data_IF_546887935748
#
_entry.id   IF_546887935748
#
_cell.length_a   1.000
_cell.length_b   1.000
_cell.length_c   1.000
_cell.angle_alpha   90.00
_cell.angle_beta   90.00
_cell.angle_gamma   90.00
#
_symmetry.space_group_name_H-M   'P 1'
#
loop_
_entity.id
_entity.type
_entity.pdbx_description
1 polymer ?
#
# COMPACT_ATOMS: atom_id res chain seq x y z
N UNK A 1 -6.61 22.78 -16.17
CA UNK A 1 -6.18 21.77 -15.14
C UNK A 1 -4.74 21.16 -15.62
N UNK A 2 -4.09 20.96 -15.28
CA UNK A 2 -2.85 20.56 -15.73
C UNK A 2 -3.12 19.11 -15.18
N UNK A 3 -2.45 18.43 -16.72
CA UNK A 3 -2.86 16.67 -16.88
C UNK A 3 -2.05 16.38 -15.04
N UNK A 4 -2.61 15.02 -14.66
CA UNK A 4 -1.59 14.44 -14.10
C UNK A 4 -0.28 14.17 -14.52
N UNK A 5 0.70 14.33 -13.75
CA UNK A 5 2.33 14.17 -13.96
C UNK A 5 2.42 12.37 -14.02
N UNK A 6 1.70 11.84 -14.61
CA UNK A 6 1.73 9.97 -14.48
C UNK A 6 3.20 9.69 -15.07
N UNK A 7 4.03 10.05 -16.01
CA UNK A 7 4.88 10.07 -16.37
C UNK A 7 6.38 10.08 -14.80
N UNK A 8 6.10 11.15 -13.91
CA UNK A 8 6.85 11.07 -13.04
C UNK A 8 6.84 10.06 -11.91
N UNK A 9 5.43 9.90 -12.02
CA UNK A 9 4.46 9.07 -10.89
C UNK A 9 5.35 7.29 -11.75
N UNK A 10 5.81 7.09 -12.51
CA UNK A 10 6.09 5.92 -13.24
C UNK A 10 7.28 5.48 -13.02
N UNK A 11 8.02 7.04 -13.46
CA UNK A 11 9.70 6.83 -12.90
C UNK A 11 9.84 6.49 -11.87
N UNK A 12 9.63 7.91 -10.79
CA UNK A 12 9.47 7.30 -9.61
C UNK A 12 9.57 5.82 -8.46
N UNK A 13 8.43 5.33 -9.41
CA UNK A 13 7.68 3.67 -9.02
C UNK A 13 8.91 2.99 -9.67
N UNK A 14 9.44 3.35 -10.43
CA UNK A 14 11.04 2.49 -11.20
C UNK A 14 12.15 2.76 -10.98
N UNK A 15 12.30 3.84 -10.01
CA UNK A 15 13.81 4.17 -9.09
C UNK A 15 13.35 3.58 -7.87
N UNK A 16 12.12 3.27 -7.03
CA UNK A 16 11.89 2.37 -6.37
C UNK A 16 12.23 1.13 -6.18
N UNK A 17 12.19 0.59 -7.30
CA UNK A 17 12.13 -0.88 -7.59
C UNK A 17 13.90 -0.98 -7.89
N UNK A 18 14.42 -0.10 -8.64
CA UNK A 18 16.03 -0.10 -8.77
C UNK A 18 16.70 0.12 -7.46
N UNK A 19 15.76 1.04 -6.57
CA UNK A 19 17.03 1.37 -5.17
C UNK A 19 16.59 -0.10 -4.23
N UNK A 20 15.27 -0.88 -4.26
CA UNK A 20 15.46 -1.85 -3.52
C UNK A 20 16.67 -3.15 -3.87
N UNK A 21 16.53 -3.28 -5.55
CA UNK A 21 17.70 -4.04 -5.90
C UNK A 21 18.99 -3.82 -5.36
N UNK A 22 19.89 -2.16 -5.07
CA UNK A 22 21.00 -1.83 -5.00
C UNK A 22 21.06 -1.89 -3.19
N UNK A 23 19.83 -1.69 -2.71
CA UNK A 23 19.93 -1.94 -1.28
C UNK A 23 20.36 -3.29 -0.61
N UNK A 24 19.30 -4.49 -1.73
CA UNK A 24 19.46 -5.78 -1.27
C UNK A 24 21.01 -6.17 -1.90
N UNK A 25 21.96 -5.64 -2.73
CA UNK A 25 23.01 -6.03 -3.26
C UNK A 25 24.15 -5.11 -2.29
N UNK A 26 23.75 -4.07 -1.94
CA UNK A 26 24.71 -3.77 -0.55
C UNK A 26 24.47 -4.67 1.18
N UNK A 27 23.41 -4.79 1.27
CA UNK A 27 23.17 -6.04 2.42
C UNK A 27 23.79 -7.34 2.16
N UNK A 28 23.51 -7.75 1.15
CA UNK A 28 24.63 -8.92 0.99
C UNK A 28 25.94 -9.00 1.05
N UNK A 29 26.84 -7.59 0.46
CA UNK A 29 28.47 -7.36 0.62
C UNK A 29 28.59 -7.04 1.75
N UNK A 30 27.09 -6.52 2.72
CA UNK A 30 27.61 -6.40 4.59
C UNK A 30 27.55 -7.47 5.17
N UNK A 31 26.80 -8.81 4.57
CA UNK A 31 26.55 -9.73 5.49
C UNK A 31 27.92 -10.69 5.36
N UNK A 32 28.32 -10.23 3.92
CA UNK A 32 29.73 -11.38 3.52
C UNK A 32 30.38 -10.72 4.52
N UNK A 33 30.83 -9.94 4.25
CA UNK A 33 32.09 -8.52 5.45
C UNK A 33 31.82 -9.35 6.84
N UNK A 34 30.47 -9.11 7.03
CA UNK A 34 30.25 -9.57 8.70
C UNK A 34 30.75 -11.31 8.73
N UNK A 35 30.35 -11.90 7.45
CA UNK A 35 31.00 -13.32 8.04
C UNK A 35 32.46 -13.85 8.21
N UNK A 36 32.48 -12.73 7.42
CA UNK A 36 34.11 -12.86 6.95
C UNK A 36 34.81 -12.22 8.70
N UNK A 37 34.80 -11.28 9.12
CA UNK A 37 35.40 -11.09 10.83
C UNK A 37 34.79 -11.54 11.62
N UNK A 38 33.69 -12.12 11.43
CA UNK A 38 33.03 -13.21 12.52
C UNK A 38 34.25 -14.89 12.20
N UNK A 39 34.56 -15.10 11.12
CA UNK A 39 35.39 -16.11 11.00
C UNK A 39 36.79 -15.76 11.33
N UNK A 40 37.44 -14.60 11.13
CA UNK A 40 39.04 -14.21 11.35
C UNK A 40 38.48 -13.13 12.27
N UNK A 41 38.65 -13.18 13.23
CA UNK A 41 38.87 -11.90 14.51
C UNK A 41 40.18 -11.40 14.61
N UNK A 42 41.20 -11.69 14.22
CA UNK A 42 42.46 -11.43 14.30
C UNK A 42 42.50 -10.27 12.99
N UNK A 43 42.35 -10.26 12.07
CA UNK A 43 42.25 -9.98 10.76
C UNK A 43 42.33 -8.34 11.48
N UNK A 44 41.18 -7.92 12.20
CA UNK A 44 40.96 -6.65 12.71
C UNK A 44 41.63 -6.51 13.25
N UNK A 45 42.84 -6.80 13.86
CA UNK A 45 44.15 -6.32 14.75
C UNK A 45 45.12 -6.12 14.11
N UNK A 46 45.33 -6.72 12.66
CA UNK A 46 46.65 -6.24 11.84
C UNK A 46 46.60 -5.40 11.36
N UNK A 47 47.90 -4.85 11.68
CA UNK A 47 48.50 -3.00 10.87
C UNK A 47 47.99 -3.35 9.16
N UNK A 48 47.42 -2.69 8.89
CA UNK A 48 46.61 -2.76 7.16
C UNK A 48 45.67 -3.26 7.12
N UNK A 49 44.55 -4.13 7.35
CA UNK A 49 43.46 -4.43 7.49
C UNK A 49 42.74 -2.98 6.95
N UNK A 50 41.54 -2.92 6.39
CA UNK A 50 40.55 -1.96 5.96
C UNK A 50 39.31 -2.64 5.59
N UNK A 51 39.24 -3.89 6.72
CA UNK A 51 37.86 -4.72 6.46
C UNK A 51 36.90 -3.78 7.47
N UNK A 52 37.04 -2.98 8.43
CA UNK A 52 35.86 -2.43 9.21
C UNK A 52 35.48 -0.71 8.66
N UNK A 53 36.93 -0.44 7.73
CA UNK A 53 37.25 0.91 7.07
C UNK A 53 35.50 0.66 5.93
N UNK A 54 36.05 -0.56 4.98
CA UNK A 54 35.12 -0.66 4.10
C UNK A 54 33.62 -1.31 4.65
N UNK A 55 33.84 -2.00 5.66
CA UNK A 55 32.19 -1.82 6.35
C UNK A 55 31.44 -0.70 6.48
N UNK A 56 32.39 0.20 7.42
CA UNK A 56 31.79 1.65 7.83
C UNK A 56 31.73 2.21 6.44
N UNK A 57 31.98 2.00 5.20
CA UNK A 57 31.89 2.71 3.81
C UNK A 57 30.21 1.76 3.43
N UNK A 58 30.01 0.74 3.55
CA UNK A 58 28.96 -0.28 3.39
C UNK A 58 27.76 -0.05 3.79
N UNK A 59 27.77 0.43 5.00
CA UNK A 59 26.93 1.26 5.96
C UNK A 59 26.31 2.32 5.41
N UNK A 60 27.27 3.13 5.34
CA UNK A 60 27.35 4.91 5.01
C UNK A 60 26.41 4.55 3.69
N UNK A 61 26.68 3.84 2.77
CA UNK A 61 26.06 3.36 1.17
C UNK A 61 24.30 3.09 1.16
N UNK A 62 24.08 1.93 2.36
CA UNK A 62 23.14 1.70 2.60
C UNK A 62 22.45 2.70 3.70
N UNK A 63 22.62 3.50 4.25
CA UNK A 63 21.94 4.81 4.70
C UNK A 63 21.62 5.85 3.87
N UNK A 64 22.35 5.93 2.66
CA UNK A 64 22.21 6.88 1.96
C UNK A 64 21.18 6.43 0.94
N UNK A 65 21.41 5.38 0.69
CA UNK A 65 20.52 4.59 -0.24
C UNK A 65 18.96 4.92 0.13
N UNK A 66 18.70 4.46 1.90
CA UNK A 66 17.19 4.04 2.67
C UNK A 66 16.68 5.68 2.65
N UNK A 67 17.73 6.90 2.74
CA UNK A 67 17.32 8.32 2.46
C UNK A 67 16.82 8.72 1.06
N UNK A 68 17.49 8.35 -0.03
CA UNK A 68 16.98 8.48 -1.32
C UNK A 68 15.46 7.49 -1.39
N UNK A 69 15.53 5.94 -0.71
CA UNK A 69 14.08 5.60 -1.20
C UNK A 69 13.09 6.14 -0.09
N UNK A 70 13.55 6.94 0.63
CA UNK A 70 12.62 7.70 1.76
C UNK A 70 12.05 9.08 0.88
N UNK A 71 12.81 9.79 0.14
CA UNK A 71 12.77 10.89 -0.55
C UNK A 71 11.54 10.64 -1.77
N UNK A 72 12.74 8.97 -2.61
CA UNK A 72 11.53 9.29 -3.79
C UNK A 72 9.83 8.44 -3.40
N UNK A 73 10.13 7.53 -2.29
CA UNK A 73 8.69 7.01 -1.61
C UNK A 73 7.81 8.65 -1.00
N UNK A 74 8.16 9.82 -0.73
CA UNK A 74 7.12 10.96 -0.18
C UNK A 74 7.15 11.62 -1.43
N UNK A 75 7.68 11.91 -2.57
CA UNK A 75 7.84 12.46 -3.73
C UNK A 75 6.59 11.74 -4.75
N UNK A 76 6.81 10.18 -4.58
CA UNK A 76 5.09 9.27 -5.05
C UNK A 76 4.00 9.65 -3.87
N UNK A 77 4.21 9.57 -3.24
CA UNK A 77 3.00 9.86 -2.01
C UNK A 77 2.33 11.27 -2.33
N UNK A 78 2.93 11.91 -2.71
CA UNK A 78 2.84 13.58 -2.93
C UNK A 78 2.03 14.19 -4.16
N UNK A 79 2.89 12.81 -5.14
CA UNK A 79 1.94 12.84 -6.51
C UNK A 79 0.48 11.90 -6.47
N UNK A 80 0.64 10.92 -5.97
CA UNK A 80 -0.37 9.91 -5.61
C UNK A 80 -1.91 11.22 -4.99
N UNK A 81 -1.31 11.43 -3.61
CA UNK A 81 -2.54 12.54 -3.47
C UNK A 81 -3.01 13.73 -4.04
N UNK A 82 -2.08 14.24 -5.03
CA UNK A 82 -2.95 15.13 -6.06
C UNK A 82 -3.61 14.31 -7.09
N UNK A 83 -3.59 13.06 -7.22
CA UNK A 83 -4.26 12.79 -8.24
C UNK A 83 -5.95 12.37 -7.66
N UNK A 84 -6.21 12.27 -6.17
CA UNK A 84 -6.87 12.09 -5.42
C UNK A 84 -7.91 13.12 -5.69
N UNK A 85 -9.18 13.02 -6.39
CA UNK A 85 -10.25 14.29 -6.88
C UNK A 85 -10.21 14.83 -5.11
N UNK A 86 -9.85 16.33 -4.91
CA UNK A 86 -10.39 17.11 -3.84
C UNK A 86 -12.01 16.81 -4.27
N UNK A 87 -12.05 16.47 -3.31
CA UNK A 87 -14.15 16.46 -3.12
C UNK A 87 -14.48 17.94 -3.88
N UNK A 88 -14.83 18.12 -4.98
CA UNK A 88 -15.97 19.21 -5.51
C UNK A 88 -16.80 19.12 -4.48
N UNK A 89 -17.26 19.59 -3.26
CA UNK A 89 -18.15 20.54 -3.18
C UNK A 89 -18.58 21.27 -1.35
N UNK A 90 -17.24 21.55 -0.83
CA UNK A 90 -17.54 22.17 -0.03
C UNK A 90 -17.88 24.02 -0.69
N UNK A 91 -18.61 24.44 -0.79
CA UNK A 91 -19.74 25.45 -1.00
C UNK A 91 -19.91 26.22 0.49
N UNK A 92 -19.31 27.38 0.67
CA UNK A 92 -19.66 28.00 1.80
C UNK A 92 -21.44 28.39 1.60
N UNK A 93 -21.78 27.29 2.41
CA UNK A 93 -23.38 27.28 2.50
C UNK A 93 -23.51 28.29 4.49
N UNK A 94 -23.49 29.10 3.71
CA UNK A 94 -24.18 30.31 5.25
C UNK A 94 -23.62 30.09 7.15
N UNK A 95 -23.23 31.29 7.27
CA UNK A 95 -23.61 31.27 8.59
C UNK A 95 -24.54 31.65 9.20
N UNK A 96 -24.66 30.18 9.94
CA UNK A 96 -25.46 30.52 11.37
C UNK A 96 -25.24 30.78 12.41
N UNK A 97 -25.63 32.04 12.58
CA UNK A 97 -25.32 32.51 14.15
C UNK A 97 -26.59 32.25 15.23
N UNK A 98 -25.91 31.59 16.11
CA UNK A 98 -26.59 31.22 16.62
C UNK A 98 -26.02 30.06 18.37
N UNK A 99 -25.83 30.67 19.37
CA UNK A 99 -26.28 30.45 20.52
C UNK A 99 -25.01 30.16 21.21
N UNK A 100 -24.01 30.48 22.39
CA UNK A 100 -23.63 30.45 23.28
C UNK A 100 -24.55 29.69 24.33
N UNK A 101 -24.17 28.58 24.77
CA UNK A 101 -24.21 27.86 26.48
C UNK A 101 -23.41 26.91 26.89
N UNK A 102 -22.21 27.54 27.58
CA UNK A 102 -21.74 26.38 28.59
C UNK A 102 -22.53 24.88 29.04
N UNK A 103 -22.16 24.07 28.70
CA UNK A 103 -22.06 22.93 29.76
C UNK A 103 -20.83 22.22 29.64
N UNK A 104 -19.73 22.10 30.89
CA UNK A 104 -18.62 21.21 30.87
C UNK A 104 -19.56 19.69 31.40
N UNK A 105 -18.74 18.75 30.14
CA UNK A 105 -19.13 17.36 31.05
C UNK A 105 -17.35 16.73 30.31
N UNK A 106 -16.58 16.81 31.07
CA UNK A 106 -15.51 15.74 31.14
C UNK A 106 -15.97 14.66 30.99
N UNK A 107 -16.05 13.43 30.35
CA UNK A 107 -16.02 12.29 30.35
C UNK A 107 -14.70 11.66 29.51
N UNK A 108 -13.76 10.81 30.50
CA UNK A 108 -13.03 10.08 29.27
C UNK A 108 -13.60 8.91 28.92
N UNK A 109 -12.65 8.42 27.90
CA UNK A 109 -12.37 7.05 27.62
C UNK A 109 -13.64 6.84 26.32
N UNK A 110 -12.96 6.97 25.36
CA UNK A 110 -12.62 5.57 23.70
C UNK A 110 -11.76 5.96 23.31
N UNK A 111 -10.83 5.43 22.74
CA UNK A 111 -10.04 5.29 21.67
C UNK A 111 -10.93 3.95 20.70
N UNK A 112 -12.13 4.32 20.07
CA UNK A 112 -12.22 4.14 19.09
C UNK A 112 -11.25 4.65 18.07
N UNK A 113 -10.62 4.20 17.50
CA UNK A 113 -9.81 4.10 16.25
C UNK A 113 -10.77 4.52 15.29
N UNK A 114 -11.29 5.79 15.05
CA UNK A 114 -12.08 5.99 14.46
C UNK A 114 -11.96 5.94 12.77
N UNK A 115 -12.01 5.27 11.77
CA UNK A 115 -11.58 4.38 10.78
C UNK A 115 -11.58 5.73 10.26
N UNK A 116 -10.42 6.01 9.63
CA UNK A 116 -10.08 7.62 8.86
C UNK A 116 -11.36 7.49 7.45
N UNK A 117 -11.62 8.53 7.18
CA UNK A 117 -12.67 9.02 6.29
C UNK A 117 -12.35 8.16 5.02
N UNK A 118 -11.36 7.99 4.74
CA UNK A 118 -10.32 7.36 3.34
C UNK A 118 -10.65 5.88 3.46
N UNK A 119 -10.54 5.16 5.07
CA UNK A 119 -10.92 3.94 5.28
C UNK A 119 -12.94 3.33 5.58
N UNK A 120 -13.38 4.51 5.49
CA UNK A 120 -14.49 4.83 5.99
C UNK A 120 -15.13 4.39 3.93
N UNK A 121 -14.43 5.30 3.53
CA UNK A 121 -14.97 5.50 2.09
C UNK A 121 -14.72 4.25 0.95
N UNK A 122 -13.23 3.94 1.51
CA UNK A 122 -12.74 2.29 0.34
C UNK A 122 -13.75 1.40 0.51
N UNK A 123 -14.24 1.20 2.12
CA UNK A 123 -15.27 -0.20 2.64
C UNK A 123 -16.28 0.13 2.13
N UNK A 124 -17.17 1.40 2.14
CA UNK A 124 -18.25 1.74 1.21
C UNK A 124 -18.13 1.34 -0.24
N UNK A 125 -17.14 2.01 -1.08
CA UNK A 125 -17.11 1.04 -2.00
C UNK A 125 -16.54 -0.02 -2.93
N UNK A 126 -16.30 -1.10 -1.38
CA UNK A 126 -16.10 -2.75 -1.68
C UNK A 126 -17.50 -2.80 -1.41
N UNK A 127 -18.35 -2.43 -0.70
CA UNK A 127 -19.74 -3.28 -0.63
C UNK A 127 -20.48 -2.64 -1.51
N UNK A 128 -19.90 -1.62 -1.98
CA UNK A 128 -21.33 -1.47 -3.40
C UNK A 128 -20.49 -2.31 -4.53
N UNK A 129 -19.80 -3.29 -4.39
CA UNK A 129 -19.31 -4.19 -5.40
C UNK A 129 -20.31 -5.36 -5.60
N UNK A 130 -21.21 -5.89 -4.63
CA UNK A 130 -22.74 -6.23 -4.66
C UNK A 130 -23.33 -6.46 -5.85
N UNK A 131 -23.25 -7.81 -6.49
CA UNK A 131 -23.99 -7.99 -7.55
C UNK A 131 -23.51 -7.72 -8.96
N UNK A 132 -22.34 -7.14 -8.66
CA UNK A 132 -21.06 -6.66 -10.04
C UNK A 132 -20.20 -7.80 -10.10
N UNK A 133 -20.35 -8.14 -11.45
CA UNK A 133 -18.84 -8.82 -12.34
C UNK A 133 -17.82 -8.62 -12.45
N UNK A 134 -16.68 -8.98 -11.56
CA UNK A 134 -15.22 -8.60 -11.80
C UNK A 134 -14.35 -9.84 -11.84
N UNK A 135 -13.00 -9.43 -12.37
CA UNK A 135 -12.09 -10.53 -12.33
C UNK A 135 -11.82 -10.85 -11.28
N UNK A 136 -11.75 -12.15 -10.84
CA UNK A 136 -11.07 -12.94 -9.27
C UNK A 136 -9.85 -13.16 -10.10
N UNK A 137 -8.90 -13.21 -9.26
CA UNK A 137 -7.12 -13.61 -9.24
C UNK A 137 -7.22 -14.92 -8.31
N UNK A 138 -7.24 -16.12 -9.17
CA UNK A 138 -7.44 -17.39 -8.09
C UNK A 138 -5.57 -17.72 -8.55
N UNK A 139 -5.48 -18.37 -7.72
CA UNK A 139 -3.72 -19.38 -7.45
C UNK A 139 -3.93 -20.47 -7.34
N UNK A 140 -4.36 -21.55 -8.70
CA UNK A 140 -4.18 -22.81 -8.49
C UNK A 140 -3.22 -23.26 -8.22
N UNK A 141 -2.97 -24.05 -6.99
CA UNK A 141 -2.13 -24.55 -6.46
C UNK A 141 -1.47 -25.77 -7.36
N UNK A 142 0.00 -25.08 -8.15
CA UNK A 142 0.32 -26.09 -8.66
C UNK A 142 0.75 -25.52 -10.13
N UNK A 143 0.65 -24.36 -10.51
CA UNK A 143 0.86 -23.49 -11.51
C UNK A 143 1.22 -22.37 -10.88
N UNK A 144 2.58 -21.33 -11.58
CA UNK A 144 2.96 -20.20 -11.56
C UNK A 144 2.76 -19.12 -12.06
N UNK A 145 1.00 -19.63 -13.25
CA UNK A 145 0.57 -18.80 -13.87
C UNK A 145 -0.60 -18.54 -12.64
N UNK A 146 -1.08 -17.10 -12.52
CA UNK A 146 -1.97 -17.01 -12.11
C UNK A 146 -3.64 -16.66 -12.84
N UNK A 147 -4.61 -17.59 -12.60
CA UNK A 147 -5.38 -17.54 -13.74
C UNK A 147 -6.66 -16.35 -13.38
N UNK A 148 -7.42 -15.89 -14.08
CA UNK A 148 -8.41 -14.52 -13.62
C UNK A 148 -9.84 -15.30 -14.59
N UNK A 149 -10.59 -15.20 -13.41
CA UNK A 149 -11.78 -15.90 -13.58
C UNK A 149 -13.07 -14.56 -13.43
N UNK A 150 -14.18 -14.75 -13.96
CA UNK A 150 -15.15 -13.30 -13.70
C UNK A 150 -16.32 -14.61 -13.03
N UNK A 151 -16.22 -13.52 -11.54
CA UNK A 151 -17.12 -13.82 -10.99
C UNK A 151 -18.18 -12.71 -10.69
N UNK A 152 -19.28 -13.24 -10.37
CA UNK A 152 -20.39 -12.45 -9.15
C UNK A 152 -19.84 -12.14 -7.72
N UNK A 153 -19.92 -11.01 -7.54
CA UNK A 153 -19.94 -10.43 -6.12
C UNK A 153 -21.12 -10.65 -5.10
N UNK A 154 -21.23 -11.74 -4.33
CA UNK A 154 -22.04 -11.70 -3.81
C UNK A 154 -22.04 -11.13 -2.10
N UNK A 155 -21.34 -10.95 -1.11
CA UNK A 155 -21.40 -10.00 -0.62
C UNK A 155 -19.79 -9.91 -0.17
N UNK A 156 -19.26 -8.71 0.62
CA UNK A 156 -18.29 -8.09 1.25
C UNK A 156 -18.30 -7.95 2.87
N UNK A 157 -17.31 -9.10 3.12
CA UNK A 157 -17.30 -8.76 5.14
C UNK A 157 -16.80 -7.77 5.44
N UNK A 158 -17.01 -7.08 6.06
CA UNK A 158 -16.31 -5.84 6.57
C UNK A 158 -15.31 -6.10 7.41
N UNK A 159 -15.67 -7.30 8.51
CA UNK A 159 -14.62 -7.47 9.40
C UNK A 159 -13.41 -7.98 8.96
N UNK A 160 -14.02 -8.96 8.47
CA UNK A 160 -12.90 -9.94 7.67
C UNK A 160 -12.36 -9.53 6.57
N UNK A 161 -12.50 -8.66 5.50
CA UNK A 161 -12.40 -7.83 4.40
C UNK A 161 -12.49 -9.14 3.52
N UNK A 162 -13.03 -9.66 2.73
CA UNK A 162 -13.37 -11.09 2.33
C UNK A 162 -14.81 -10.79 1.34
N UNK A 163 -14.06 -11.07 0.10
CA UNK A 163 -15.37 -11.36 -0.71
C UNK A 163 -16.09 -12.66 -1.04
N UNK A 164 -17.17 -13.15 -0.69
CA UNK A 164 -17.76 -13.87 -1.29
C UNK A 164 -18.91 -13.58 -2.51
N UNK A 165 -17.93 -14.70 -3.63
CA UNK A 165 -18.23 -15.10 -4.89
C UNK A 165 -18.68 -16.05 -5.76
N UNK A 166 -19.55 -16.19 -6.64
CA UNK A 166 -20.18 -16.71 -7.29
C UNK A 166 -20.07 -17.17 -9.07
N UNK A 167 -19.07 -18.02 -9.21
CA UNK A 167 -19.09 -18.52 -10.91
C UNK A 167 -20.09 -18.82 -11.49
N UNK A 168 -20.97 -17.38 -12.62
CA UNK A 168 -21.90 -17.68 -13.20
C UNK A 168 -20.73 -18.40 -14.09
N UNK A 169 -21.21 -19.42 -14.71
CA UNK A 169 -20.82 -20.62 -16.04
C UNK A 169 -21.16 -19.98 -17.08
N UNK A 170 -20.96 -18.72 -18.09
CA UNK A 170 -21.24 -18.60 -19.06
C UNK A 170 -22.48 -19.91 -20.15
N UNK A 171 -23.74 -19.88 -19.74
CA UNK A 171 -24.27 -20.68 -20.00
C UNK A 171 -25.76 -21.12 -19.21
N UNK A 172 -26.00 -20.53 -18.29
CA UNK A 172 -27.05 -20.46 -16.80
C UNK A 172 -28.30 -19.78 -17.10
N UNK A 173 -28.61 -19.33 -18.63
CA UNK A 173 -29.79 -18.77 -19.22
C UNK A 173 -30.89 -20.12 -18.95
N UNK A 174 -30.98 -20.91 -17.86
CA UNK A 174 -32.35 -21.77 -17.76
C UNK A 174 -33.58 -21.03 -16.82
N UNK A 175 -34.30 -20.40 -17.53
CA UNK A 175 -35.78 -20.82 -17.65
C UNK A 175 -36.49 -20.75 -15.97
N UNK A 176 -37.19 -19.62 -15.64
CA UNK A 176 -38.24 -20.36 -14.24
C UNK A 176 -38.82 -18.82 -13.80
N UNK A 177 -40.07 -18.83 -14.38
CA UNK A 177 -40.99 -17.89 -14.06
C UNK A 177 -42.17 -17.20 -14.70
N UNK A 178 -43.30 -18.12 -15.74
CA UNK A 178 -44.57 -17.32 -15.96
C UNK A 178 -45.23 -17.62 -15.27
N UNK A 179 -46.25 -16.84 -14.13
CA UNK A 179 -47.54 -16.79 -14.05
C UNK A 179 -48.15 -15.45 -14.10
N UNK A 180 -49.23 -15.50 -14.76
CA UNK A 180 -50.17 -14.60 -14.89
C UNK A 180 -51.58 -15.47 -14.31
#
# INVERSE_FOLDING_TARGET
MSSPDIAGILDNSRELDRLRKDQEEVLLEINKMHKKLQATPEVVEKPGDNSLSKLKILYTQAKELSETEVQVSNSLLSQLDALLPNGASAQPRRKIEGNDQKRKRIKADSDISKLSPAMRSQLEACTNLKGEQVAARVKVLNTEKDEWVVVKVMHFDRDTKEFEVLDEEPGDEEEGGGQK
#
